data_IF_599455091789
#
_entry.id   IF_599455091789
#
_cell.length_a   1.000
_cell.length_b   1.000
_cell.length_c   1.000
_cell.angle_alpha   90.00
_cell.angle_beta   90.00
_cell.angle_gamma   90.00
#
_symmetry.space_group_name_H-M   'P 1'
#
loop_
_entity.id
_entity.type
_entity.pdbx_description
1 polymer ?
#
# COMPACT_ATOMS: atom_id res chain seq x y z
N UNK A 1 -7.46 -8.09 -2.77
CA UNK A 1 -6.75 -8.57 -4.31
C UNK A 1 -7.39 -8.01 -5.44
N UNK A 2 -6.37 -7.90 -6.67
CA UNK A 2 -6.70 -7.33 -7.53
C UNK A 2 -5.63 -8.38 -9.13
N UNK A 3 -6.26 -8.94 -10.04
CA UNK A 3 -5.67 -9.05 -11.45
C UNK A 3 -5.49 -8.10 -12.43
N UNK A 4 -4.42 -7.77 -12.93
CA UNK A 4 -4.08 -7.11 -14.01
C UNK A 4 -3.98 -7.64 -15.28
N UNK A 5 -3.44 -7.36 -16.15
CA UNK A 5 -2.87 -7.98 -17.79
C UNK A 5 -1.81 -6.97 -17.44
N UNK A 6 -0.54 -7.86 -18.69
CA UNK A 6 0.44 -6.89 -19.22
C UNK A 6 0.13 -5.22 -19.44
N UNK A 7 -1.08 -4.96 -19.82
CA UNK A 7 -1.16 -3.42 -19.95
C UNK A 7 -1.27 -2.47 -18.97
N UNK A 8 -1.88 -3.00 -17.99
CA UNK A 8 -2.15 -2.37 -16.79
C UNK A 8 -3.28 -2.52 -16.51
N UNK A 9 -4.63 -2.72 -16.94
CA UNK A 9 -6.10 -3.19 -16.82
C UNK A 9 -6.55 -4.42 -16.07
N UNK A 10 -7.01 -3.59 -15.33
CA UNK A 10 -7.78 -4.76 -14.18
C UNK A 10 -8.29 -5.82 -14.96
N UNK A 11 -8.71 -7.33 -14.82
CA UNK A 11 -9.24 -7.85 -15.46
C UNK A 11 -9.98 -8.43 -14.63
N UNK A 12 -9.81 -8.65 -12.84
CA UNK A 12 -10.47 -8.80 -11.92
C UNK A 12 -10.12 -8.15 -10.30
N UNK A 13 -11.04 -8.04 -9.65
CA UNK A 13 -10.81 -7.60 -8.37
C UNK A 13 -11.74 -8.09 -7.18
N UNK A 14 -11.24 -8.18 -6.10
CA UNK A 14 -12.32 -8.68 -4.72
C UNK A 14 -12.77 -7.50 -4.32
N UNK A 15 -14.07 -7.74 -3.58
CA UNK A 15 -14.86 -6.70 -2.59
C UNK A 15 -13.62 -5.61 -1.68
N UNK A 16 -12.68 -6.77 -1.40
CA UNK A 16 -11.92 -5.80 -0.24
C UNK A 16 -10.62 -5.18 -0.86
N UNK A 17 -10.31 -5.34 -2.00
CA UNK A 17 -9.71 -4.24 -2.47
C UNK A 17 -10.70 -2.87 -2.94
N UNK A 18 -12.06 -3.34 -3.78
CA UNK A 18 -12.97 -2.28 -3.88
C UNK A 18 -13.70 -1.51 -2.81
N UNK A 19 -13.90 -1.73 -1.37
CA UNK A 19 -13.50 -1.03 -0.47
C UNK A 19 -12.43 -0.46 0.17
N UNK A 20 -11.22 -0.95 -0.38
CA UNK A 20 -9.80 0.15 -0.10
C UNK A 20 -9.60 1.33 -1.15
N UNK A 21 -9.94 0.67 -1.90
CA UNK A 21 -10.05 2.11 -3.26
C UNK A 21 -11.40 3.02 -3.01
N UNK A 22 -12.46 2.88 -2.25
CA UNK A 22 -14.09 3.08 -2.16
C UNK A 22 -14.85 3.18 -3.79
N UNK A 23 -14.40 1.91 -4.55
CA UNK A 23 -14.88 1.88 -5.39
C UNK A 23 -15.25 0.47 -5.91
N UNK A 24 -16.89 0.39 -6.74
CA UNK A 24 -17.19 -0.75 -6.89
C UNK A 24 -16.48 -2.00 -8.06
N UNK A 25 -16.27 -3.37 -7.62
CA UNK A 25 -15.53 -3.91 -8.54
C UNK A 25 -15.56 -3.87 -10.24
N UNK A 26 -17.41 -3.91 -10.53
CA UNK A 26 -17.65 -3.14 -12.13
C UNK A 26 -17.20 -1.94 -12.05
N UNK A 27 -17.08 -1.17 -11.16
CA UNK A 27 -16.42 -0.10 -12.10
C UNK A 27 -14.78 0.21 -12.18
N UNK A 28 -13.69 -0.79 -11.64
CA UNK A 28 -12.57 -1.17 -11.43
C UNK A 28 -12.21 -2.02 -12.89
N UNK A 29 -13.09 -3.13 -12.77
CA UNK A 29 -12.49 -4.13 -14.21
C UNK A 29 -13.02 -3.29 -15.31
N UNK A 30 -12.24 -3.99 -16.43
CA UNK A 30 -11.37 -3.45 -17.82
C UNK A 30 -10.95 -1.85 -17.19
N UNK A 31 -10.43 -1.57 -16.28
CA UNK A 31 -9.82 -0.14 -16.72
C UNK A 31 -8.52 -0.46 -16.14
N UNK A 32 -7.85 0.82 -16.70
CA UNK A 32 -6.24 1.10 -16.06
C UNK A 32 -6.31 1.05 -14.22
N UNK A 33 -5.08 0.04 -13.95
CA UNK A 33 -5.13 0.32 -12.49
C UNK A 33 -4.63 1.67 -11.58
N UNK A 34 -4.52 2.93 -12.82
CA UNK A 34 -4.15 4.19 -12.38
C UNK A 34 -5.98 4.89 -11.81
N UNK A 35 -6.75 3.83 -12.21
CA UNK A 35 -8.19 4.80 -12.08
C UNK A 35 -8.31 4.90 -10.40
N UNK A 36 -7.71 4.13 -9.69
CA UNK A 36 -7.59 4.17 -7.66
C UNK A 36 -6.79 4.69 -7.77
N UNK A 37 -5.94 5.59 -8.21
CA UNK A 37 -4.98 6.74 -7.44
C UNK A 37 -5.49 7.97 -7.95
N UNK A 38 -4.72 8.71 -6.68
CA UNK A 38 -4.97 10.12 -6.46
C UNK A 38 -3.93 11.02 -7.83
N UNK A 39 -3.11 10.51 -7.24
CA UNK A 39 -1.84 10.69 -7.92
C UNK A 39 -2.22 10.85 -10.11
N UNK A 40 -3.09 12.23 -10.27
CA UNK A 40 -3.07 11.71 -11.16
C UNK A 40 -1.97 12.41 -12.38
N UNK A 41 -1.04 12.98 -11.57
CA UNK A 41 -0.27 14.19 -12.67
C UNK A 41 0.59 13.37 -13.73
N UNK A 42 0.77 11.87 -13.51
CA UNK A 42 1.24 11.09 -14.73
C UNK A 42 1.03 9.92 -14.49
N UNK A 43 -0.51 9.26 -14.64
CA UNK A 43 -1.23 8.34 -15.20
C UNK A 43 -0.36 7.52 -16.35
N UNK A 44 0.00 7.90 -17.21
CA UNK A 44 0.83 6.99 -17.98
C UNK A 44 2.24 7.12 -18.16
N UNK A 45 2.75 7.46 -17.13
CA UNK A 45 4.28 6.82 -16.69
C UNK A 45 3.82 5.84 -15.61
N UNK A 46 3.04 6.01 -14.90
CA UNK A 46 2.87 4.72 -13.84
C UNK A 46 2.40 3.24 -14.47
N UNK A 47 1.55 3.43 -16.10
CA UNK A 47 1.50 2.22 -16.78
C UNK A 47 2.65 2.18 -17.73
N UNK A 48 3.40 3.37 -17.80
CA UNK A 48 4.74 2.50 -18.99
C UNK A 48 5.50 2.10 -17.79
N UNK A 49 5.98 2.67 -16.89
CA UNK A 49 6.63 1.49 -15.65
C UNK A 49 6.06 0.21 -15.44
N UNK A 50 5.28 0.02 -15.11
CA UNK A 50 4.31 -0.88 -15.10
C UNK A 50 4.61 -2.15 -16.25
N UNK A 51 4.20 -1.70 -16.96
CA UNK A 51 4.64 -2.45 -18.57
C UNK A 51 5.75 -2.85 -18.68
N UNK A 52 6.48 -2.28 -18.50
CA UNK A 52 8.43 -2.71 -18.04
C UNK A 52 8.47 -3.25 -17.20
N UNK A 53 8.39 -3.47 -16.00
CA UNK A 53 8.58 -4.07 -15.18
C UNK A 53 8.15 -5.61 -14.99
N UNK A 54 6.53 -5.17 -15.84
CA UNK A 54 6.13 -6.91 -16.37
C UNK A 54 6.42 -7.65 -17.35
N UNK A 55 6.69 -7.07 -18.43
CA UNK A 55 7.20 -6.73 -19.28
C UNK A 55 8.92 -8.39 -19.07
N UNK A 56 10.12 -7.19 -18.43
CA UNK A 56 11.16 -7.49 -17.92
C UNK A 56 10.90 -8.56 -16.78
N UNK A 57 9.74 -8.95 -15.79
CA UNK A 57 9.39 -9.84 -14.81
C UNK A 57 10.46 -9.32 -13.55
N UNK A 58 10.53 -7.87 -13.63
CA UNK A 58 11.22 -7.41 -12.54
C UNK A 58 10.23 -6.77 -11.86
N UNK A 59 8.88 -7.73 -10.99
CA UNK A 59 8.49 -7.07 -9.96
C UNK A 59 8.77 -7.48 -8.83
N UNK A 60 8.45 -5.84 -7.26
CA UNK A 60 8.54 -6.37 -6.80
C UNK A 60 7.48 -7.29 -5.85
N UNK A 61 8.56 -8.32 -5.10
CA UNK A 61 7.16 -9.33 -4.46
C UNK A 61 6.38 -8.75 -3.39
N UNK A 62 7.24 -8.00 -2.74
CA UNK A 62 6.48 -7.56 -1.48
C UNK A 62 7.42 -5.70 -1.51
N UNK A 63 6.38 -4.97 -1.17
CA UNK A 63 6.40 -3.39 -1.34
C UNK A 63 5.37 -3.00 -0.20
N UNK A 64 5.85 -1.96 0.99
CA UNK A 64 4.87 -1.01 1.58
C UNK A 64 4.86 0.55 1.17
N UNK A 65 3.79 1.24 1.12
CA UNK A 65 3.70 2.47 0.36
C UNK A 65 2.61 3.20 1.13
N UNK A 66 3.15 4.37 0.79
CA UNK A 66 1.69 5.39 1.50
C UNK A 66 1.16 5.89 0.43
N UNK A 67 -0.22 5.45 0.14
CA UNK A 67 -0.95 5.60 -1.22
C UNK A 67 -1.91 7.03 -0.80
N UNK A 68 -2.59 7.44 -1.88
CA UNK A 68 -3.48 8.36 -1.74
C UNK A 68 -4.46 8.05 -2.93
N UNK A 69 -5.72 7.59 -2.27
CA UNK A 69 -6.97 7.06 -3.63
C UNK A 69 -7.24 7.92 -3.94
N UNK A 70 -8.36 7.79 -5.33
CA UNK A 70 -9.40 8.94 -6.18
C UNK A 70 -9.95 9.32 -5.00
N UNK A 71 -10.84 8.60 -3.83
CA UNK A 71 -11.61 9.18 -2.94
C UNK A 71 -10.93 10.19 -1.97
N UNK A 72 -9.87 10.62 -2.13
CA UNK A 72 -9.04 11.12 -1.01
C UNK A 72 -8.62 10.62 0.31
N UNK A 73 -8.58 8.85 0.45
CA UNK A 73 -8.34 7.99 1.42
C UNK A 73 -6.69 8.20 1.13
N UNK A 74 -6.07 8.27 2.42
CA UNK A 74 -4.53 8.23 2.31
C UNK A 74 -4.10 6.69 3.20
N UNK A 75 -3.82 5.68 2.66
CA UNK A 75 -3.52 4.78 3.78
C UNK A 75 -2.03 4.23 3.35
N UNK A 76 -1.37 4.19 4.37
CA UNK A 76 0.02 2.47 4.18
C UNK A 76 -0.37 1.59 3.83
N UNK A 77 0.06 1.35 2.76
CA UNK A 77 -0.30 -0.46 2.25
C UNK A 77 0.82 -0.91 2.00
N UNK A 78 0.75 -2.57 2.22
CA UNK A 78 1.38 -3.34 2.23
C UNK A 78 0.92 -4.39 0.73
N UNK A 79 1.77 -4.28 -0.33
CA UNK A 79 1.53 -5.65 -1.05
C UNK A 79 2.27 -6.17 -1.63
N UNK A 80 1.58 -7.33 -1.68
CA UNK A 80 2.45 -8.72 -2.16
C UNK A 80 1.93 -8.99 -3.82
N UNK A 81 2.99 -8.73 -4.18
CA UNK A 81 3.08 -8.99 -6.13
C UNK A 81 3.53 -10.34 -6.60
N UNK A 82 2.87 -11.41 -7.20
CA UNK A 82 3.33 -12.20 -7.90
C UNK A 82 2.47 -12.40 -9.51
N UNK A 83 3.76 -12.97 -9.98
CA UNK A 83 2.90 -13.01 -12.17
C UNK A 83 2.38 -14.72 -11.95
N UNK A 84 1.05 -14.70 -12.46
CA UNK A 84 0.20 -15.82 -12.29
C UNK A 84 0.16 -16.12 -13.90
N UNK A 85 0.75 -17.38 -14.56
CA UNK A 85 0.54 -17.67 -16.02
C UNK A 85 -0.97 -18.70 -15.66
N UNK A 86 -1.54 -18.19 -16.68
CA UNK A 86 -3.22 -18.85 -16.94
C UNK A 86 -2.78 -20.20 -17.99
N UNK A 87 -4.17 -20.91 -17.94
CA UNK A 87 -3.97 -22.12 -18.86
C UNK A 87 -3.60 -21.81 -20.24
N UNK A 88 -4.55 -20.55 -20.46
CA UNK A 88 -4.72 -20.08 -21.75
C UNK A 88 -3.01 -19.64 -22.77
N UNK A 89 -2.15 -19.52 -21.59
CA UNK A 89 -0.71 -18.65 -22.12
C UNK A 89 -0.65 -17.42 -21.56
N UNK A 90 -1.93 -16.93 -21.08
CA UNK A 90 -2.21 -15.27 -20.67
C UNK A 90 -1.10 -15.12 -19.44
N UNK A 91 -0.20 -14.30 -19.43
CA UNK A 91 0.53 -14.11 -17.87
C UNK A 91 -0.69 -12.71 -17.33
N UNK A 92 -0.98 -12.82 -16.26
CA UNK A 92 -1.25 -11.85 -15.14
C UNK A 92 -0.79 -11.36 -13.97
N UNK A 93 -0.86 -10.19 -13.61
CA UNK A 93 -0.60 -10.08 -12.37
C UNK A 93 -1.40 -9.86 -10.78
N UNK A 94 -0.52 -11.00 -10.03
CA UNK A 94 -1.86 -10.63 -8.63
C UNK A 94 -1.14 -9.81 -7.62
N UNK A 95 -1.72 -8.92 -7.62
CA UNK A 95 -1.92 -7.88 -6.28
C UNK A 95 -2.57 -8.62 -4.74
N UNK A 96 -1.55 -8.71 -4.12
CA UNK A 96 -2.94 -8.61 -3.01
C UNK A 96 -2.23 -7.59 -1.87
N UNK A 97 -3.00 -6.78 -1.44
CA UNK A 97 -2.83 -5.59 -0.49
C UNK A 97 -3.39 -5.86 1.05
N UNK A 98 -3.10 -5.28 1.61
CA UNK A 98 -3.33 -4.71 3.02
C UNK A 98 -2.92 -3.63 3.93
N UNK A 99 -3.98 -2.94 4.00
CA UNK A 99 -4.28 -1.63 4.62
C UNK A 99 -3.18 -2.09 6.21
N UNK A 100 -2.20 -1.28 6.24
CA UNK A 100 -0.99 -1.30 7.62
C UNK A 100 -1.34 -0.12 8.33
N UNK A 101 -2.29 0.78 7.72
CA UNK A 101 -2.38 2.00 8.10
C UNK A 101 -2.51 2.74 9.62
N UNK A 102 -3.61 1.34 10.25
CA UNK A 102 -3.68 1.48 11.87
C UNK A 102 -2.38 0.98 12.47
N UNK A 103 -1.75 0.46 11.87
CA UNK A 103 -0.29 -0.76 12.59
C UNK A 103 0.45 0.44 12.79
N UNK A 104 0.57 1.41 11.22
CA UNK A 104 1.85 2.55 11.68
C UNK A 104 1.41 3.75 12.32
N UNK A 105 0.15 3.72 12.82
CA UNK A 105 -0.17 4.86 13.82
C UNK A 105 0.10 4.40 14.93
N UNK A 106 -0.54 3.12 15.18
CA UNK A 106 -0.16 2.76 16.81
C UNK A 106 1.73 2.74 17.09
N UNK A 107 2.17 2.64 16.03
CA UNK A 107 4.05 2.15 15.84
C UNK A 107 4.40 3.61 16.29
N UNK A 108 3.49 5.07 15.27
CA UNK A 108 4.32 6.17 15.41
C UNK A 108 3.60 6.84 16.65
N UNK A 109 2.84 6.25 17.36
CA UNK A 109 2.26 7.48 18.85
C UNK A 109 3.53 6.45 20.08
N UNK A 110 3.36 5.22 19.75
CA UNK A 110 4.47 4.60 20.76
C UNK A 110 5.74 5.30 20.72
N UNK A 111 6.33 5.67 19.51
CA UNK A 111 7.57 6.37 18.92
C UNK A 111 7.53 7.62 19.74
N UNK A 112 6.69 8.40 19.55
CA UNK A 112 6.52 9.76 19.94
C UNK A 112 5.97 9.90 21.31
N UNK A 113 5.43 9.36 22.14
CA UNK A 113 5.59 9.08 23.26
C UNK A 113 6.88 8.51 24.13
N UNK A 114 7.46 8.22 23.44
CA UNK A 114 8.85 7.55 23.95
C UNK A 114 9.92 8.92 23.95
N UNK A 115 9.82 9.53 22.85
CA UNK A 115 10.62 10.61 22.68
C UNK A 115 10.34 11.75 23.56
N UNK A 116 9.13 11.71 23.47
CA UNK A 116 8.32 13.22 24.68
C UNK A 116 8.72 12.52 26.24
N UNK A 117 8.90 11.67 26.15
CA UNK A 117 9.60 11.12 27.61
C UNK A 117 10.90 11.65 27.62
N UNK A 118 11.50 10.97 27.19
CA UNK A 118 13.15 11.06 26.69
C UNK A 118 13.07 12.67 26.84
N UNK A 119 12.22 13.73 26.24
CA UNK A 119 12.77 15.63 26.20
C UNK A 119 12.32 15.50 27.42
N UNK A 120 11.51 15.30 27.77
CA UNK A 120 11.23 15.94 29.65
C UNK A 120 12.56 14.89 30.33
N UNK A 121 13.05 13.73 30.66
CA UNK A 121 13.93 12.95 31.22
C UNK A 121 15.05 14.02 31.00
N UNK A 122 15.52 14.30 29.93
CA UNK A 122 16.95 15.42 29.58
C UNK A 122 16.86 16.59 30.07
N UNK A 123 15.19 17.07 29.72
CA UNK A 123 15.40 18.69 29.70
C UNK A 123 14.85 18.96 31.60
N UNK A 124 14.19 18.28 32.67
CA UNK A 124 14.41 18.51 33.84
C UNK A 124 15.81 18.24 34.54
N UNK A 125 15.98 19.57 35.58
CA UNK A 125 17.54 19.54 35.94
C UNK A 125 16.71 18.59 37.39
N UNK A 126 16.54 17.57 37.38
CA UNK A 126 16.31 16.58 38.55
C UNK A 126 16.86 14.97 38.52
N UNK A 127 17.30 14.85 39.56
CA UNK A 127 17.10 13.53 39.42
C UNK A 127 16.54 12.38 39.46
N UNK A 128 15.80 11.71 38.96
CA UNK A 128 14.49 10.61 39.18
C UNK A 128 15.39 9.37 39.44
N UNK A 129 14.40 8.73 39.90
CA UNK A 129 15.00 7.09 40.74
C UNK A 129 12.96 6.88 40.39
N UNK A 130 13.15 5.39 39.81
CA UNK A 130 12.25 4.87 39.64
C UNK A 130 12.50 3.25 40.16
N UNK A 131 11.84 2.61 41.33
CA UNK A 131 12.14 1.64 42.11
C UNK A 131 10.89 0.67 41.37
N UNK A 132 11.30 -0.87 41.07
CA UNK A 132 10.40 -1.85 40.61
C UNK A 132 9.64 -2.17 41.72
N UNK A 133 8.19 -2.63 41.82
CA UNK A 133 7.29 -3.21 43.01
C UNK A 133 6.78 -4.34 42.52
N UNK A 134 8.30 -5.22 42.93
CA UNK A 134 8.20 -6.17 42.88
C UNK A 134 7.65 -7.42 44.42
#
# INVERSE_FOLDING_TARGET
MRLTDKNGIIIAANEAYGRLVSMSVSELEGKPFTVSYADFRDPENLLQTYRERFSSRNIQTQIERRVIYRCGKAADVEANNSLVQLESGETLLLGIFRDITARKEAERLVERQRAELQLILDTVPAAIFYKDAG
#
